data_IF_752648904687
#
_entry.id   IF_752648904687
#
_cell.length_a   1.000
_cell.length_b   1.000
_cell.length_c   1.000
_cell.angle_alpha   90.00
_cell.angle_beta   90.00
_cell.angle_gamma   90.00
#
_symmetry.space_group_name_H-M   'P 1'
#
loop_
_entity.id
_entity.type
_entity.pdbx_description
1 polymer ?
#
# COMPACT_ATOMS: atom_id res chain seq x y z
N UNK A 1 -16.83 6.57 40.93
CA UNK A 1 -16.32 5.82 39.14
C UNK A 1 -15.78 6.60 38.55
N UNK A 2 -14.35 5.84 38.29
CA UNK A 2 -13.24 6.58 37.83
C UNK A 2 -12.56 5.23 37.60
N UNK A 3 -13.38 4.78 36.19
CA UNK A 3 -12.50 3.77 35.24
C UNK A 3 -11.37 4.48 34.50
N UNK A 4 -10.15 4.09 35.03
CA UNK A 4 -8.85 4.45 34.23
C UNK A 4 -8.98 3.87 32.77
N UNK A 5 -8.75 4.35 31.72
CA UNK A 5 -8.45 3.74 30.84
C UNK A 5 -7.50 3.48 30.53
N UNK A 6 -6.71 2.98 30.68
CA UNK A 6 -5.11 2.65 30.49
C UNK A 6 -5.06 1.49 29.60
N UNK A 7 -4.84 2.19 28.61
CA UNK A 7 -4.80 1.14 27.04
C UNK A 7 -3.32 0.74 27.19
N UNK A 8 -2.93 -0.48 28.30
CA UNK A 8 -2.03 -1.11 28.51
C UNK A 8 -1.96 -1.94 27.46
N UNK A 9 -0.37 -1.97 26.30
CA UNK A 9 0.20 -2.47 25.47
C UNK A 9 0.27 -3.74 26.03
N UNK A 10 -0.06 -4.99 25.25
CA UNK A 10 -0.09 -6.21 25.73
C UNK A 10 1.93 -6.48 26.45
N UNK A 11 3.11 -5.37 25.59
CA UNK A 11 4.24 -5.39 25.95
C UNK A 11 4.67 -4.57 26.93
N UNK A 12 3.73 -3.60 27.33
CA UNK A 12 4.00 -3.20 28.50
C UNK A 12 3.49 -3.58 29.90
N UNK A 13 3.01 -4.91 29.28
CA UNK A 13 3.31 -5.78 30.43
C UNK A 13 4.98 -5.84 31.34
N UNK A 14 5.15 -6.24 32.48
CA UNK A 14 6.42 -6.69 33.26
C UNK A 14 6.99 -7.44 32.81
N UNK A 15 6.40 -8.79 32.26
CA UNK A 15 6.90 -9.79 31.57
C UNK A 15 7.31 -9.78 30.45
N UNK A 16 6.81 -9.03 29.09
CA UNK A 16 6.98 -8.79 28.12
C UNK A 16 8.01 -7.96 27.55
N UNK A 17 8.27 -6.83 28.07
CA UNK A 17 9.39 -5.71 27.96
C UNK A 17 10.17 -5.15 29.08
N UNK A 18 9.65 -6.16 29.98
CA UNK A 18 10.22 -5.15 31.17
C UNK A 18 9.82 -3.94 31.76
N UNK A 19 8.04 -3.99 31.62
CA UNK A 19 7.57 -2.44 32.29
C UNK A 19 7.69 -1.43 32.41
N UNK A 20 8.95 -1.16 31.32
CA UNK A 20 9.36 0.44 31.24
C UNK A 20 9.07 1.50 30.31
N UNK A 21 8.66 2.09 30.58
CA UNK A 21 7.56 3.08 29.48
C UNK A 21 8.37 3.48 28.48
N UNK A 22 7.80 3.43 26.84
CA UNK A 22 8.77 3.59 25.94
C UNK A 22 9.46 2.40 25.48
N UNK A 23 9.51 1.07 26.36
CA UNK A 23 9.81 -0.45 25.63
C UNK A 23 9.32 -0.90 24.25
N UNK A 24 7.72 -0.14 23.87
CA UNK A 24 6.70 -1.10 22.93
C UNK A 24 6.95 -0.05 21.90
N UNK A 25 7.79 0.87 21.47
CA UNK A 25 7.63 1.76 20.45
C UNK A 25 7.90 0.92 18.70
N UNK A 26 8.25 -0.50 19.08
CA UNK A 26 8.48 -1.45 17.70
C UNK A 26 7.21 -1.64 16.84
N UNK A 27 6.90 -0.50 15.71
CA UNK A 27 5.35 -1.14 15.44
C UNK A 27 5.34 -2.03 14.44
N UNK A 28 4.70 -3.41 14.24
CA UNK A 28 4.88 -4.19 12.90
C UNK A 28 3.38 -4.04 12.25
N UNK A 29 3.18 -3.76 10.69
CA UNK A 29 1.83 -3.80 10.17
C UNK A 29 1.48 -5.37 10.27
N UNK A 30 0.56 -5.85 10.32
CA UNK A 30 -0.19 -7.20 10.19
C UNK A 30 -0.50 -7.75 8.80
N UNK A 31 -1.31 -8.98 8.91
CA UNK A 31 -1.79 -9.19 7.41
C UNK A 31 -2.79 -8.28 6.58
N UNK A 32 -4.06 -8.17 8.34
CA UNK A 32 -4.74 -6.92 8.12
C UNK A 32 -5.01 -5.30 8.52
N UNK A 33 -3.38 -5.00 8.15
CA UNK A 33 -3.06 -3.68 7.52
C UNK A 33 -3.09 -2.88 9.20
N UNK A 34 -3.49 -4.03 10.35
CA UNK A 34 -3.46 -3.35 11.65
C UNK A 34 -1.93 -3.44 12.52
N UNK A 35 -1.47 -2.13 13.09
CA UNK A 35 -0.44 -2.15 13.58
C UNK A 35 -0.12 -2.53 15.09
N UNK A 36 0.73 -3.72 15.10
CA UNK A 36 0.70 -4.39 16.56
C UNK A 36 2.53 -3.98 17.37
N UNK A 37 1.97 -3.58 18.05
CA UNK A 37 3.81 -3.08 19.10
C UNK A 37 4.17 -4.56 19.76
N UNK A 38 5.74 -3.82 19.67
CA UNK A 38 6.63 -4.96 20.00
C UNK A 38 7.86 -4.16 20.61
N UNK A 39 8.26 -4.94 21.66
CA UNK A 39 9.93 -4.64 22.46
C UNK A 39 10.55 -3.67 21.20
N UNK A 40 11.14 -2.46 21.59
CA UNK A 40 12.11 -2.00 20.66
C UNK A 40 13.22 -1.87 21.94
N UNK A 41 12.68 -2.58 23.41
CA UNK A 41 13.57 -2.05 24.56
C UNK A 41 13.33 -2.58 25.40
N UNK A 42 14.58 -3.16 25.86
CA UNK A 42 14.25 -4.18 27.65
C UNK A 42 14.88 -3.48 28.80
N UNK A 43 14.08 -2.96 29.53
CA UNK A 43 13.94 -3.13 30.85
C UNK A 43 15.06 -3.57 31.69
N UNK A 44 15.47 -5.05 31.45
CA UNK A 44 16.70 -5.73 32.13
C UNK A 44 18.16 -5.18 31.82
N UNK A 45 18.60 -5.57 32.67
CA UNK A 45 20.40 -5.24 32.72
C UNK A 45 20.80 -5.91 31.32
N UNK A 46 20.77 -7.24 31.13
CA UNK A 46 21.20 -8.08 30.01
C UNK A 46 20.10 -8.42 29.06
N UNK A 47 18.87 -7.80 28.82
CA UNK A 47 17.69 -8.08 28.10
C UNK A 47 17.94 -7.64 26.20
N UNK A 48 17.59 -7.91 25.50
CA UNK A 48 17.71 -7.58 24.49
C UNK A 48 16.49 -7.86 23.55
N UNK A 49 15.66 -6.93 22.48
CA UNK A 49 14.71 -7.17 21.87
C UNK A 49 15.25 -7.96 20.92
N UNK A 50 14.95 -9.14 21.06
CA UNK A 50 14.36 -10.57 19.97
C UNK A 50 13.50 -10.82 19.56
N UNK A 51 12.77 -10.63 18.24
CA UNK A 51 11.44 -11.34 17.72
C UNK A 51 10.30 -9.94 18.20
N UNK A 52 10.62 -9.02 18.89
CA UNK A 52 10.12 -7.94 19.50
C UNK A 52 9.29 -8.75 20.94
N UNK A 53 10.57 -9.63 21.74
CA UNK A 53 10.42 -9.91 23.00
C UNK A 53 11.91 -9.82 24.01
N UNK A 54 11.64 -9.40 24.98
CA UNK A 54 12.66 -8.95 25.53
C UNK A 54 13.19 -10.59 25.93
N UNK A 55 14.87 -11.24 25.61
CA UNK A 55 15.16 -12.38 26.34
C UNK A 55 16.36 -12.02 26.71
N UNK A 56 16.83 -12.66 27.67
CA UNK A 56 18.35 -12.76 27.93
C UNK A 56 19.08 -12.78 27.06
N UNK A 57 20.81 -11.89 26.85
CA UNK A 57 21.39 -12.06 25.71
C UNK A 57 21.97 -13.02 25.51
N UNK A 58 21.92 -13.88 26.27
CA UNK A 58 23.04 -15.82 26.12
C UNK A 58 22.07 -16.24 25.34
N UNK A 59 20.81 -15.82 25.43
CA UNK A 59 19.60 -16.16 24.25
C UNK A 59 19.56 -15.65 23.13
N UNK A 60 20.17 -14.75 22.41
CA UNK A 60 20.09 -13.99 21.41
C UNK A 60 19.97 -14.61 20.01
N UNK A 61 19.79 -15.77 20.05
CA UNK A 61 19.83 -16.53 18.87
C UNK A 61 20.88 -16.17 17.67
N UNK A 62 22.16 -15.68 18.55
CA UNK A 62 23.29 -15.36 17.94
C UNK A 62 23.22 -14.27 17.81
N UNK A 63 22.92 -13.75 17.74
CA UNK A 63 22.94 -12.17 17.74
C UNK A 63 23.69 -11.02 18.87
N UNK A 64 24.92 -11.71 18.08
CA UNK A 64 26.10 -11.27 18.87
C UNK A 64 26.19 -9.99 19.25
N UNK A 65 25.54 -8.86 18.43
CA UNK A 65 26.05 -7.09 18.03
C UNK A 65 24.91 -6.82 19.11
N UNK A 66 24.02 -7.80 19.46
CA UNK A 66 23.12 -6.89 20.86
C UNK A 66 23.36 -6.25 21.94
N UNK A 67 23.21 -5.16 22.30
CA UNK A 67 24.22 -4.77 23.54
C UNK A 67 22.84 -4.73 24.51
N UNK A 68 23.14 -4.53 26.17
CA UNK A 68 21.95 -4.46 27.22
C UNK A 68 21.06 -3.63 26.41
N UNK A 69 19.86 -3.73 27.09
CA UNK A 69 18.51 -2.98 26.61
C UNK A 69 18.13 -2.76 24.70
N UNK A 70 19.17 -3.04 23.85
CA UNK A 70 18.65 -3.07 22.36
C UNK A 70 19.96 -3.70 21.53
N UNK A 71 19.01 -3.60 20.45
CA UNK A 71 20.16 -4.54 18.98
C UNK A 71 20.77 -3.62 18.68
N UNK A 72 22.03 -2.47 18.42
CA UNK A 72 22.69 -2.18 17.38
C UNK A 72 22.60 -2.99 15.59
N UNK A 73 23.03 -3.78 15.52
CA UNK A 73 22.52 -4.67 14.41
C UNK A 73 22.68 -6.23 14.25
N UNK A 74 21.97 -6.58 13.41
CA UNK A 74 21.81 -8.27 14.49
C UNK A 74 23.19 -9.23 12.74
N UNK A 75 23.55 -10.31 13.97
CA UNK A 75 24.47 -10.83 13.32
C UNK A 75 23.77 -12.55 12.98
N UNK A 76 23.12 -12.75 13.10
CA UNK A 76 22.39 -14.25 12.89
C UNK A 76 21.65 -14.01 11.34
N UNK A 77 22.32 -15.10 11.04
CA UNK A 77 21.55 -15.22 9.45
C UNK A 77 20.04 -15.29 9.31
N UNK A 78 19.46 -14.77 8.47
CA UNK A 78 17.98 -14.77 8.30
C UNK A 78 17.00 -13.78 9.46
N UNK A 79 18.33 -12.71 10.05
CA UNK A 79 17.47 -11.95 11.14
C UNK A 79 18.05 -10.39 10.73
N UNK A 80 17.24 -9.59 10.64
CA UNK A 80 17.76 -7.67 10.00
C UNK A 80 16.93 -7.36 11.43
N UNK A 81 17.52 -5.74 11.54
CA UNK A 81 17.33 -4.73 12.11
C UNK A 81 16.21 -3.89 12.03
N UNK A 82 15.15 -3.99 13.01
CA UNK A 82 14.18 -2.92 12.93
C UNK A 82 13.87 -2.03 14.09
N UNK A 83 13.88 -1.05 14.25
CA UNK A 83 13.20 -0.70 15.65
C UNK A 83 14.22 -0.70 16.96
N UNK A 84 15.29 -1.23 16.67
CA UNK A 84 16.33 -1.28 18.23
C UNK A 84 15.74 -2.90 18.32
N UNK A 85 15.68 -3.83 17.51
CA UNK A 85 15.32 -5.19 17.63
C UNK A 85 16.02 -5.85 16.77
N UNK A 86 16.18 -7.73 16.96
CA UNK A 86 16.77 -8.30 15.95
C UNK A 86 15.48 -8.89 15.73
N UNK A 87 15.12 -9.15 14.15
CA UNK A 87 13.74 -9.78 13.91
C UNK A 87 14.18 -11.14 12.73
N UNK A 88 13.94 -12.70 12.81
CA UNK A 88 13.83 -13.50 11.45
C UNK A 88 12.80 -12.83 10.96
N UNK A 89 13.49 -13.28 9.34
CA UNK A 89 12.19 -13.39 8.48
C UNK A 89 11.80 -14.63 8.20
N UNK A 90 11.54 -15.60 9.24
CA UNK A 90 11.32 -17.08 8.88
C UNK A 90 10.28 -17.34 9.76
N UNK A 91 9.61 -16.09 10.82
CA UNK A 91 8.73 -16.31 11.79
C UNK A 91 8.25 -14.92 12.35
N UNK A 92 7.05 -14.60 12.54
CA UNK A 92 6.16 -13.45 13.00
C UNK A 92 7.21 -13.04 14.52
N UNK A 93 6.99 -11.92 14.72
CA UNK A 93 6.07 -10.72 13.49
C UNK A 93 7.27 -10.10 12.25
N UNK A 94 8.70 -10.90 12.08
CA UNK A 94 9.47 -10.25 11.14
C UNK A 94 9.16 -10.58 10.04
N UNK A 95 8.91 -11.88 9.29
CA UNK A 95 7.92 -12.45 8.48
C UNK A 95 7.28 -11.65 7.59
N UNK A 96 6.40 -10.74 8.67
CA UNK A 96 5.59 -10.00 8.05
C UNK A 96 5.90 -8.16 7.44
N UNK A 97 7.50 -8.21 8.03
CA UNK A 97 7.90 -7.07 7.50
C UNK A 97 9.09 -7.46 6.14
N UNK A 98 9.93 -8.98 6.08
CA UNK A 98 10.80 -8.96 5.44
C UNK A 98 10.89 -10.15 4.92
N UNK A 99 11.04 -10.59 3.77
CA UNK A 99 10.92 -11.72 3.39
C UNK A 99 12.61 -12.68 3.16
N UNK A 100 13.51 -11.65 2.55
CA UNK A 100 14.80 -11.91 2.70
C UNK A 100 15.84 -10.87 3.93
N UNK A 101 16.96 -11.64 4.44
CA UNK A 101 17.57 -10.39 4.87
C UNK A 101 18.92 -11.07 5.07
N UNK A 102 20.09 -10.40 4.54
CA UNK A 102 21.19 -10.33 4.44
C UNK A 102 22.16 -9.31 5.66
N UNK A 103 23.31 -9.07 5.67
CA UNK A 103 24.22 -8.79 6.44
C UNK A 103 23.21 -8.24 7.93
N UNK A 104 22.15 -8.31 8.77
CA UNK A 104 21.65 -7.36 9.47
C UNK A 104 20.45 -6.69 9.07
N UNK A 105 20.12 -6.88 7.14
CA UNK A 105 19.51 -5.79 6.95
C UNK A 105 18.16 -6.81 6.02
N UNK A 106 17.46 -5.74 5.95
CA UNK A 106 16.06 -6.32 5.27
C UNK A 106 16.11 -5.72 3.54
N UNK A 107 16.62 -7.28 3.03
CA UNK A 107 16.93 -7.13 1.02
C UNK A 107 15.54 -7.10 0.79
N UNK A 108 14.88 -7.76 0.90
CA UNK A 108 13.11 -7.80 0.34
C UNK A 108 12.15 -8.17 0.98
N UNK A 109 11.60 -6.47 1.19
CA UNK A 109 10.40 -5.92 2.27
C UNK A 109 9.35 -7.15 1.92
N UNK A 110 8.56 -7.12 2.66
CA UNK A 110 7.26 -7.50 1.95
C UNK A 110 5.89 -6.11 1.68
N UNK A 111 5.17 -6.34 0.80
CA UNK A 111 4.69 -5.02 0.32
C UNK A 111 3.92 -4.29 1.00
N UNK A 112 3.92 -4.17 2.42
CA UNK A 112 3.37 -3.31 3.30
C UNK A 112 4.81 -2.47 4.04
N UNK A 113 6.28 -2.58 3.39
CA UNK A 113 7.39 -2.16 3.47
C UNK A 113 8.04 -1.84 2.19
N UNK A 114 8.84 -1.08 2.28
CA UNK A 114 10.42 -0.90 1.46
C UNK A 114 11.70 -0.84 1.73
N UNK A 115 12.50 -1.32 0.98
CA UNK A 115 14.12 -1.31 1.56
C UNK A 115 14.33 0.30 1.51
N UNK A 116 15.23 0.70 2.41
CA UNK A 116 15.86 1.95 2.46
C UNK A 116 17.38 2.02 1.69
N UNK A 117 17.30 2.55 0.66
CA UNK A 117 18.52 2.47 -0.14
C UNK A 117 19.74 2.96 0.45
N UNK A 118 21.08 2.32 0.48
CA UNK A 118 21.96 2.64 1.04
C UNK A 118 22.22 2.35 2.64
N UNK A 119 21.34 1.90 3.26
CA UNK A 119 21.05 1.58 4.38
C UNK A 119 22.19 0.52 4.84
N UNK A 120 22.97 1.19 6.15
CA UNK A 120 23.72 0.24 6.80
C UNK A 120 22.81 -0.62 7.79
N UNK A 121 23.84 -1.40 8.09
CA UNK A 121 23.71 -2.70 8.92
C UNK A 121 22.99 -2.07 10.57
N UNK A 122 23.48 -1.22 10.69
CA UNK A 122 23.23 -0.54 12.14
C UNK A 122 21.83 0.96 11.72
N UNK A 123 21.85 1.04 10.33
CA UNK A 123 20.60 1.79 10.53
C UNK A 123 19.39 1.36 9.98
N UNK A 124 17.97 1.71 9.98
CA UNK A 124 16.66 1.43 9.14
C UNK A 124 17.26 0.63 8.00
N UNK A 125 17.11 -0.41 7.70
CA UNK A 125 16.83 -0.86 6.18
C UNK A 125 15.57 -1.01 5.44
N UNK A 126 14.98 -1.22 6.58
CA UNK A 126 12.98 -1.58 5.88
C UNK A 126 12.23 0.07 6.63
N UNK A 127 11.38 0.64 5.94
CA UNK A 127 10.47 1.20 6.45
C UNK A 127 8.90 0.77 5.69
N UNK A 128 7.80 0.77 7.49
CA UNK A 128 6.63 0.91 6.67
C UNK A 128 6.39 1.62 5.66
N UNK A 129 5.54 1.91 4.73
CA UNK A 129 4.49 2.11 3.21
C UNK A 129 3.90 3.24 4.27
N UNK A 130 3.48 3.03 5.02
CA UNK A 130 2.83 4.10 5.46
C UNK A 130 3.24 5.10 7.01
N UNK A 131 4.56 4.98 7.02
CA UNK A 131 5.21 6.00 8.32
C UNK A 131 6.03 7.06 7.55
N UNK A 132 5.05 8.48 8.00
CA UNK A 132 5.51 9.75 7.62
C UNK A 132 6.80 10.27 7.98
N UNK A 133 7.37 9.77 9.12
CA UNK A 133 8.36 10.16 9.61
C UNK A 133 9.93 9.90 9.03
N UNK A 134 10.01 8.72 8.43
CA UNK A 134 10.67 8.47 7.64
C UNK A 134 12.04 7.87 8.14
N UNK A 135 13.25 7.55 7.83
CA UNK A 135 14.74 7.65 8.21
C UNK A 135 15.76 8.08 7.28
N UNK A 136 17.00 8.86 7.86
CA UNK A 136 17.99 9.32 7.16
C UNK A 136 18.92 8.06 6.60
N UNK A 137 19.63 8.58 5.74
CA UNK A 137 21.03 7.72 5.33
C UNK A 137 21.81 8.96 4.56
N UNK A 138 22.79 8.73 5.74
CA UNK A 138 23.55 10.37 5.65
C UNK A 138 22.78 11.79 5.63
N UNK A 139 23.33 12.64 4.69
CA UNK A 139 21.99 13.34 4.20
C UNK A 139 20.82 13.38 2.89
N UNK A 140 20.37 12.28 3.29
CA UNK A 140 19.30 11.67 2.49
C UNK A 140 18.24 11.35 3.36
N UNK A 141 17.54 11.05 3.04
CA UNK A 141 15.84 10.74 3.78
C UNK A 141 14.82 10.31 2.93
N UNK A 142 14.45 9.46 3.46
CA UNK A 142 13.54 8.06 2.29
C UNK A 142 12.23 8.19 3.86
N UNK A 143 11.15 8.67 3.11
CA UNK A 143 9.65 8.99 4.36
C UNK A 143 8.63 8.17 3.22
N UNK A 144 8.15 7.44 4.17
CA UNK A 144 6.63 6.76 3.45
C UNK A 144 5.43 7.67 3.11
N UNK A 145 4.43 7.43 3.24
CA UNK A 145 2.79 8.39 3.26
C UNK A 145 2.25 7.53 3.71
N UNK A 146 1.47 8.60 5.07
CA UNK A 146 0.28 8.60 5.52
C UNK A 146 -1.03 7.78 4.98
N UNK A 147 -1.17 6.87 5.88
CA UNK A 147 -2.16 6.25 5.79
C UNK A 147 -1.64 4.97 4.45
N UNK A 148 -0.88 5.04 3.80
CA UNK A 148 -0.39 3.95 3.05
C UNK A 148 -0.40 2.53 3.38
N UNK A 149 -0.85 1.52 2.74
CA UNK A 149 -1.08 -0.02 3.42
C UNK A 149 0.39 -0.58 2.60
N UNK A 150 0.45 -0.10 1.36
CA UNK A 150 0.67 -0.81 0.35
C UNK A 150 1.64 -0.01 -0.56
N UNK A 151 2.94 0.44 -1.24
CA UNK A 151 3.88 1.07 -2.04
C UNK A 151 4.49 0.36 -2.86
N UNK A 152 5.22 1.45 -3.59
CA UNK A 152 6.64 1.17 -4.26
C UNK A 152 7.93 2.34 -3.57
N UNK A 153 8.66 1.64 -3.58
CA UNK A 153 9.98 1.93 -2.79
C UNK A 153 10.30 3.10 -4.03
N UNK A 154 11.00 4.12 -2.73
CA UNK A 154 11.45 5.74 -3.44
C UNK A 154 12.40 5.21 -4.30
N UNK A 155 12.80 5.89 -5.59
CA UNK A 155 14.21 5.82 -6.38
C UNK A 155 15.31 6.10 -5.05
N UNK A 156 16.36 5.08 -5.44
CA UNK A 156 17.93 5.76 -4.87
C UNK A 156 17.85 7.15 -5.24
N UNK A 157 18.75 8.27 -4.22
CA UNK A 157 18.79 9.33 -4.29
C UNK A 157 20.50 9.38 -4.51
N UNK A 158 21.17 10.26 -5.77
CA UNK A 158 22.36 10.29 -5.78
C UNK A 158 23.01 11.31 -5.74
N UNK A 159 22.27 12.59 -4.57
CA UNK A 159 22.92 13.73 -3.81
C UNK A 159 21.97 13.68 -2.63
N UNK A 160 21.60 14.68 -2.07
CA UNK A 160 21.44 14.87 -0.75
C UNK A 160 19.85 15.36 -1.04
N UNK A 161 19.01 15.43 -0.27
CA UNK A 161 17.72 15.50 -0.42
C UNK A 161 16.51 14.62 0.31
N UNK A 162 15.59 14.77 -0.56
CA UNK A 162 14.42 14.08 0.02
C UNK A 162 13.11 12.91 -0.71
N UNK A 163 13.15 11.41 -0.62
CA UNK A 163 12.60 10.87 -1.15
C UNK A 163 11.05 10.08 -0.33
N UNK A 164 10.18 10.02 -1.20
CA UNK A 164 8.87 9.37 -0.81
C UNK A 164 8.52 8.06 -1.11
N UNK A 165 8.23 7.05 -1.08
CA UNK A 165 7.82 5.74 -1.13
C UNK A 165 6.38 6.53 -2.30
N UNK A 166 5.90 6.28 -3.14
CA UNK A 166 5.15 6.16 -3.90
C UNK A 166 3.54 4.95 -3.30
N UNK A 167 2.71 5.76 -3.09
CA UNK A 167 1.43 4.61 -2.37
C UNK A 167 0.75 3.96 -3.25
N UNK A 168 0.51 2.87 -3.53
CA UNK A 168 -0.41 2.06 -4.04
C UNK A 168 -1.95 1.86 -3.67
N UNK A 169 -1.90 1.67 -2.13
CA UNK A 169 -3.00 1.36 -1.72
C UNK A 169 -3.03 2.07 -0.41
N UNK A 170 -4.54 2.25 -0.08
CA UNK A 170 -4.34 3.01 1.36
C UNK A 170 -5.09 1.82 2.33
N UNK A 171 -4.82 2.37 3.64
CA UNK A 171 -6.21 2.07 4.60
C UNK A 171 -7.47 2.17 4.24
N UNK A 172 -8.47 1.40 4.92
CA UNK A 172 -9.68 1.20 5.04
C UNK A 172 -10.28 2.49 4.42
N UNK A 173 -11.16 2.40 3.62
CA UNK A 173 -12.32 3.71 2.95
C UNK A 173 -11.38 4.97 2.70
N UNK A 174 -10.54 4.50 2.09
CA UNK A 174 -9.44 5.59 1.55
C UNK A 174 -8.88 5.27 -0.17
N UNK A 175 -8.53 6.23 -1.11
CA UNK A 175 -7.56 5.51 -1.91
C UNK A 175 -6.59 6.38 -2.25
N UNK A 176 -5.76 6.01 -2.86
CA UNK A 176 -4.22 6.87 -3.52
C UNK A 176 -4.94 8.26 -4.13
N UNK A 177 -3.99 8.98 -4.26
CA UNK A 177 -3.95 10.16 -5.38
C UNK A 177 -2.82 9.46 -6.31
N UNK A 178 -3.68 9.98 -7.51
CA UNK A 178 -2.91 9.38 -8.64
C UNK A 178 -1.24 9.33 -8.89
N UNK A 179 -0.56 10.73 -7.81
CA UNK A 179 0.68 10.54 -7.73
C UNK A 179 1.06 9.67 -6.55
N UNK A 180 0.32 9.08 -5.75
CA UNK A 180 0.40 8.11 -4.84
C UNK A 180 1.19 8.75 -3.63
N UNK A 181 1.16 10.14 -3.93
CA UNK A 181 1.90 10.98 -2.42
C UNK A 181 0.78 11.11 -1.17
N UNK A 182 -0.30 10.79 -1.30
CA UNK A 182 -1.42 10.61 -0.19
C UNK A 182 -2.66 9.73 -0.48
N UNK A 183 -2.93 9.96 0.62
CA UNK A 183 -3.86 8.76 1.06
C UNK A 183 -5.55 9.56 1.27
N UNK A 184 -5.99 9.89 0.93
CA UNK A 184 -7.61 10.45 1.06
C UNK A 184 -8.95 9.50 1.40
N UNK A 185 -9.90 10.01 1.73
CA UNK A 185 -11.45 9.23 1.85
C UNK A 185 -12.12 9.49 0.58
N UNK A 186 -12.61 8.25 0.21
CA UNK A 186 -12.85 8.44 -1.75
C UNK A 186 -14.04 7.16 -1.10
N UNK A 187 -15.14 7.62 -1.28
CA UNK A 187 -16.42 6.24 -1.07
C UNK A 187 -16.79 6.43 -2.65
N UNK A 188 -16.51 7.37 -3.51
CA UNK A 188 -16.99 7.22 -4.78
C UNK A 188 -16.80 5.68 -5.75
N UNK A 189 -17.73 5.27 -6.19
CA UNK A 189 -18.04 3.88 -6.97
C UNK A 189 -16.89 4.06 -8.53
N UNK A 190 -16.46 2.88 -8.73
CA UNK A 190 -15.42 3.25 -9.67
C UNK A 190 -14.45 3.65 -9.76
N UNK A 191 -13.87 4.71 -8.77
CA UNK A 191 -12.88 5.77 -9.06
C UNK A 191 -11.44 5.00 -8.52
N UNK A 192 -10.64 4.95 -8.76
CA UNK A 192 -9.30 4.28 -9.24
C UNK A 192 -8.39 5.39 -7.92
N UNK A 193 -8.46 6.36 -8.06
CA UNK A 193 -7.67 7.77 -7.19
C UNK A 193 -8.32 8.94 -6.81
N UNK A 194 -8.01 9.24 -6.20
CA UNK A 194 -9.04 10.83 -5.68
C UNK A 194 -7.84 11.39 -4.90
N UNK A 195 -8.40 12.59 -5.42
CA UNK A 195 -6.86 14.12 -5.56
C UNK A 195 -7.81 14.55 -4.31
N UNK A 196 -8.83 14.59 -3.42
CA UNK A 196 -9.44 15.17 -1.81
C UNK A 196 -10.67 13.97 -1.69
N UNK A 197 -10.62 14.46 -0.68
CA UNK A 197 -12.10 13.53 -0.11
C UNK A 197 -13.37 13.58 -1.06
N UNK A 198 -14.09 12.40 -1.55
CA UNK A 198 -14.71 11.97 -2.81
C UNK A 198 -15.10 12.85 -3.51
N UNK A 199 -13.38 13.51 -4.27
CA UNK A 199 -13.09 13.98 -5.81
C UNK A 199 -12.41 12.94 -6.49
N UNK A 200 -13.26 12.19 -7.42
CA UNK A 200 -12.00 11.36 -8.12
C UNK A 200 -11.78 12.04 -9.27
N UNK A 201 -9.81 11.12 -9.33
CA UNK A 201 -9.11 11.94 -10.55
C UNK A 201 -8.81 11.27 -11.69
N UNK A 202 -9.12 9.44 -11.03
CA UNK A 202 -8.94 8.74 -12.44
C UNK A 202 -9.91 7.68 -12.12
N UNK A 203 -10.96 6.94 -12.69
CA UNK A 203 -11.64 5.96 -12.74
C UNK A 203 -10.89 4.51 -13.00
N UNK A 204 -11.50 3.67 -12.69
CA UNK A 204 -11.28 1.77 -13.07
C UNK A 204 -11.70 2.02 -14.58
N UNK A 205 -11.25 0.65 -15.44
CA UNK A 205 -11.47 0.90 -16.93
C UNK A 205 -12.98 0.72 -17.13
N UNK A 206 -13.05 1.28 -17.99
CA UNK A 206 -14.37 1.35 -19.00
C UNK A 206 -15.20 2.57 -17.91
N UNK A 207 -14.90 3.54 -17.02
CA UNK A 207 -15.41 4.27 -16.78
C UNK A 207 -14.54 5.74 -17.13
N UNK A 208 -15.83 6.52 -17.59
CA UNK A 208 -15.06 8.30 -17.51
C UNK A 208 -15.01 9.23 -16.51
N UNK A 209 -13.97 10.35 -16.37
CA UNK A 209 -14.76 11.43 -15.09
C UNK A 209 -15.37 12.51 -15.70
N UNK A 210 -16.46 12.45 -14.94
CA UNK A 210 -17.37 13.53 -14.91
C UNK A 210 -17.70 13.99 -14.05
N UNK A 211 -17.36 15.42 -13.42
CA UNK A 211 -17.74 16.80 -12.62
C UNK A 211 -16.91 15.76 -11.02
N UNK A 212 -15.58 14.92 -11.16
CA UNK A 212 -15.25 14.22 -10.20
C UNK A 212 -16.32 12.90 -9.52
N UNK A 213 -17.05 12.37 -10.53
CA UNK A 213 -17.40 10.98 -10.65
C UNK A 213 -16.91 9.80 -11.39
N UNK A 214 -17.26 8.76 -11.64
CA UNK A 214 -17.27 8.01 -12.49
C UNK A 214 -18.22 7.27 -13.04
N UNK A 215 -18.42 7.78 -14.38
CA UNK A 215 -19.79 7.16 -15.20
C UNK A 215 -19.15 6.21 -16.33
N UNK A 216 -19.86 5.01 -16.52
CA UNK A 216 -19.57 4.00 -17.29
C UNK A 216 -19.52 4.82 -18.69
N UNK A 217 -18.51 4.47 -19.29
CA UNK A 217 -18.07 4.95 -20.68
C UNK A 217 -18.77 4.10 -21.59
N UNK A 218 -19.59 3.58 -21.11
CA UNK A 218 -21.46 2.97 -22.30
C UNK A 218 -20.77 2.83 -23.54
N UNK A 219 -19.42 1.64 -23.82
CA UNK A 219 -19.98 1.60 -25.52
C UNK A 219 -20.84 0.88 -25.61
N UNK A 220 -21.96 1.20 -27.43
CA UNK A 220 -23.41 1.22 -26.88
C UNK A 220 -23.82 -0.38 -27.02
N UNK A 221 -24.48 -0.98 -25.29
CA UNK A 221 -25.03 -1.71 -25.65
C UNK A 221 -26.95 -1.21 -25.98
N UNK A 222 -26.38 -0.47 -27.30
CA UNK A 222 -27.95 -0.57 -28.10
C UNK A 222 -28.42 -2.08 -27.71
N UNK A 223 -29.19 -2.75 -26.92
CA UNK A 223 -29.75 -3.89 -26.68
C UNK A 223 -30.20 -4.00 -28.29
N UNK A 224 -29.60 -5.62 -28.49
CA UNK A 224 -29.89 -5.83 -29.97
C UNK A 224 -31.94 -6.01 -30.79
N UNK A 225 -32.18 -5.27 -29.50
CA UNK A 225 -33.77 -5.32 -30.01
C UNK A 225 -34.10 -3.40 -30.08
N UNK A 226 -33.35 -2.77 -30.83
CA UNK A 226 -33.56 -1.23 -30.85
C UNK A 226 -32.81 -0.86 -32.48
N UNK A 227 -32.38 -1.68 -32.89
CA UNK A 227 -31.60 -1.35 -34.15
C UNK A 227 -31.79 -2.10 -35.38
N UNK A 228 -33.13 -2.49 -35.05
CA UNK A 228 -33.99 -3.07 -36.75
C UNK A 228 -35.32 -2.52 -37.03
N UNK A 229 -34.78 -0.80 -36.80
CA UNK A 229 -36.35 -0.05 -37.42
C UNK A 229 -35.85 0.78 -38.32
N UNK A 230 -34.20 1.41 -38.52
CA UNK A 230 -34.22 2.38 -39.85
C UNK A 230 -33.61 1.71 -41.04
N UNK A 231 -33.35 0.50 -41.24
CA UNK A 231 -32.55 -0.08 -42.38
C UNK A 231 -33.68 -0.92 -43.47
N UNK A 232 -35.23 -0.54 -43.10
CA UNK A 232 -35.90 -1.42 -44.23
C UNK A 232 -36.55 -0.06 -44.61
N UNK A 233 -36.95 1.32 -43.92
CA UNK A 233 -37.56 2.10 -44.61
C UNK A 233 -37.10 2.71 -45.58
N UNK A 234 -35.55 3.08 -45.65
CA UNK A 234 -35.10 3.22 -47.12
C UNK A 234 -34.77 2.56 -48.22
N UNK A 235 -34.54 0.96 -47.84
CA UNK A 235 -35.10 -0.39 -49.01
C UNK A 235 -36.48 -0.02 -49.72
N UNK A 236 -37.55 0.10 -48.47
CA UNK A 236 -38.79 0.03 -49.18
C UNK A 236 -39.05 1.46 -50.20
N UNK A 237 -38.16 2.64 -49.91
CA UNK A 237 -38.62 3.97 -50.18
C UNK A 237 -37.88 3.85 -51.67
N UNK A 238 -36.44 3.60 -51.91
CA UNK A 238 -36.08 3.14 -52.94
C UNK A 238 -36.41 1.77 -53.65
N UNK A 239 -36.88 0.88 -53.33
CA UNK A 239 -37.66 -0.21 -54.13
C UNK A 239 -39.08 0.27 -54.49
N UNK A 240 -39.54 0.93 -54.16
CA UNK A 240 -41.12 1.39 -54.31
C UNK A 240 -40.60 2.65 -55.48
N UNK A 241 -39.63 3.37 -55.36
CA UNK A 241 -39.23 4.87 -56.41
C UNK A 241 -39.13 3.94 -57.57
N UNK A 242 -37.87 3.10 -57.72
CA UNK A 242 -38.10 2.11 -58.88
C UNK A 242 -38.50 1.50 -59.34
N UNK A 243 -39.63 0.69 -58.47
CA UNK A 243 -40.48 -0.20 -59.37
C UNK A 243 -41.54 1.09 -60.03
N UNK A 244 -42.01 1.85 -59.37
CA UNK A 244 -42.88 3.10 -59.58
C UNK A 244 -42.42 3.83 -61.33
N UNK A 245 -41.11 3.64 -61.24
CA UNK A 245 -40.79 4.38 -62.53
C UNK A 245 -40.26 3.03 -63.20
N UNK A 246 -39.95 2.60 -63.19
CA UNK A 246 -40.35 0.70 -64.54
C UNK A 246 -41.71 -0.09 -64.48
N UNK A 247 -43.04 0.26 -63.73
CA UNK A 247 -44.25 0.56 -64.04
C UNK A 247 -44.53 1.65 -65.02
N UNK A 248 -43.99 3.18 -64.82
CA UNK A 248 -44.28 4.26 -65.37
C UNK A 248 -43.60 4.33 -66.77
N UNK A 249 -42.10 4.00 -66.85
CA UNK A 249 -41.62 3.80 -68.67
C UNK A 249 -42.44 2.66 -68.88
N UNK A 250 -42.53 1.43 -68.81
CA UNK A 250 -42.80 0.28 -69.43
C UNK A 250 -44.71 0.33 -69.84
N UNK A 251 -45.56 0.90 -68.79
CA UNK A 251 -46.93 0.66 -69.29
C UNK A 251 -47.02 1.85 -69.62
N UNK A 252 -46.50 3.59 -69.95
CA UNK A 252 -47.36 4.27 -70.28
C UNK A 252 -46.21 4.53 -72.10
N UNK A 253 -45.53 3.64 -72.34
CA UNK A 253 -45.48 3.39 -73.60
C UNK A 253 -46.34 2.37 -74.52
N UNK A 254 -47.45 2.22 -74.19
CA UNK A 254 -48.76 1.24 -75.02
C UNK A 254 -49.73 2.62 -74.67
N UNK A 255 -49.71 3.53 -75.42
CA UNK A 255 -51.02 3.91 -75.44
C UNK A 255 -50.82 4.43 -77.35
#
# INVERSE_FOLDING_TARGET
MSGSVTCTKVCEDETACGGTAGACNAIVVGADGKGMNYCSYCGGADDVPIDGRCVNKANANDNTECTAHKCPSCAAADYFLYMGGCYSTKKEPGNLICTEAKDGKCIAPTSRYFAVPDAAKTGQSVLACGNPLGTAVDDKTYVGVEGCSRCTAPARLEASGMASATCTACGEGRKPSKSGTGCVACSVENCRHCKADEKCEACNEGFSLEGGKCVSTGGPNLSTGAIAGISVAAIVVVGGLVGFLCWWFLCRGKA
#
